data_IF_030910942278
#
_entry.id   IF_030910942278
#
_cell.length_a   1.000
_cell.length_b   1.000
_cell.length_c   1.000
_cell.angle_alpha   90.00
_cell.angle_beta   90.00
_cell.angle_gamma   90.00
#
_symmetry.space_group_name_H-M   'P 1'
#
loop_
_entity.id
_entity.type
_entity.pdbx_description
1 polymer ?
#
# COMPACT_ATOMS: atom_id res chain seq x y z
N UNK A 1 23.29 -14.23 38.97
CA UNK A 1 23.52 -13.65 37.74
C UNK A 1 22.28 -13.23 36.98
N UNK A 2 21.84 -12.14 37.08
CA UNK A 2 20.56 -11.92 36.36
C UNK A 2 20.99 -11.34 34.41
N UNK A 3 20.48 -11.98 33.36
CA UNK A 3 21.12 -11.61 32.20
C UNK A 3 20.10 -10.03 31.88
N UNK A 4 21.27 -9.28 31.26
CA UNK A 4 20.38 -7.71 31.07
C UNK A 4 19.64 -8.42 29.71
N UNK A 5 18.59 -7.67 30.03
CA UNK A 5 17.75 -7.69 29.01
C UNK A 5 17.99 -6.33 28.07
N UNK A 6 18.78 -6.74 27.29
CA UNK A 6 18.64 -5.09 25.85
C UNK A 6 16.99 -5.25 25.60
N UNK A 7 17.02 -4.10 25.72
CA UNK A 7 14.88 -3.65 25.59
C UNK A 7 15.92 -2.14 24.38
N UNK A 8 15.71 -2.36 23.16
CA UNK A 8 15.66 -1.64 22.31
C UNK A 8 14.82 -1.18 22.23
N UNK A 9 14.58 0.45 22.36
CA UNK A 9 13.63 1.28 22.31
C UNK A 9 13.67 1.83 20.99
N UNK A 10 12.32 1.68 20.31
CA UNK A 10 11.86 2.17 19.11
C UNK A 10 10.91 3.07 19.71
N UNK A 11 11.15 4.18 19.09
CA UNK A 11 10.21 5.44 19.30
C UNK A 11 8.91 5.04 18.82
N UNK A 12 8.27 4.87 19.83
CA UNK A 12 6.50 4.66 19.53
C UNK A 12 6.54 6.14 19.06
N UNK A 13 5.84 6.74 17.99
CA UNK A 13 4.96 7.87 17.64
C UNK A 13 3.67 7.57 18.20
N UNK A 14 3.25 8.53 19.15
CA UNK A 14 2.56 8.81 19.77
C UNK A 14 1.79 9.72 18.41
N UNK A 15 0.69 9.10 17.82
CA UNK A 15 -0.28 9.67 17.19
C UNK A 15 -1.56 10.25 18.43
N UNK A 16 -1.43 11.87 18.74
CA UNK A 16 -2.18 12.49 19.21
C UNK A 16 -3.36 12.31 18.22
N UNK A 17 -4.66 11.99 18.61
CA UNK A 17 -5.92 12.18 18.29
C UNK A 17 -6.65 13.23 19.15
N UNK A 18 -6.32 14.56 18.73
CA UNK A 18 -7.28 15.58 19.17
C UNK A 18 -8.85 15.38 18.77
N UNK A 19 -9.80 15.18 19.53
CA UNK A 19 -11.03 15.54 19.28
C UNK A 19 -11.16 16.93 19.81
N UNK A 20 -11.43 17.72 19.07
CA UNK A 20 -12.44 19.27 19.51
C UNK A 20 -13.27 19.07 18.50
N UNK A 21 -14.99 19.29 19.85
CA UNK A 21 -15.85 19.05 19.52
C UNK A 21 -16.10 20.94 19.46
N UNK A 22 -16.95 21.38 18.36
CA UNK A 22 -17.79 22.82 18.62
C UNK A 22 -18.51 22.50 17.63
N UNK A 23 -19.62 22.11 18.44
CA UNK A 23 -21.14 22.46 18.35
C UNK A 23 -21.52 24.38 18.62
N UNK A 24 -22.04 25.24 17.76
CA UNK A 24 -23.07 26.08 17.81
C UNK A 24 -24.22 26.22 17.08
N UNK A 25 -25.26 26.66 17.29
CA UNK A 25 -26.57 26.99 16.86
C UNK A 25 -26.86 28.09 15.82
N UNK A 26 -27.16 28.54 15.04
CA UNK A 26 -28.51 29.43 15.23
C UNK A 26 -28.88 29.80 13.54
N UNK A 27 -30.49 29.39 13.33
CA UNK A 27 -31.25 30.13 12.81
C UNK A 27 -31.36 31.85 11.98
N UNK A 28 -31.95 31.19 11.18
CA UNK A 28 -32.82 32.72 9.90
C UNK A 28 -33.26 32.11 8.63
N UNK A 29 -34.73 31.67 9.09
CA UNK A 29 -35.63 31.52 8.11
C UNK A 29 -35.55 33.25 6.96
N UNK A 30 -35.80 33.02 5.60
CA UNK A 30 -36.67 33.86 5.25
C UNK A 30 -37.43 33.45 4.10
N UNK A 31 -38.86 33.00 4.06
CA UNK A 31 -39.51 32.89 2.64
C UNK A 31 -39.67 33.82 1.77
N UNK A 32 -39.38 33.81 0.42
CA UNK A 32 -40.22 34.74 -0.45
C UNK A 32 -40.76 34.32 -1.73
N UNK A 33 -41.72 34.15 -2.01
CA UNK A 33 -42.47 33.65 -3.00
C UNK A 33 -42.69 34.50 -4.06
N UNK A 34 -42.46 34.34 -5.14
CA UNK A 34 -42.66 35.13 -6.46
C UNK A 34 -43.22 34.31 -7.90
N UNK A 35 -44.41 34.38 -7.60
CA UNK A 35 -45.16 33.69 -8.84
C UNK A 35 -45.56 34.73 -10.04
N UNK A 36 -44.79 34.63 -11.02
CA UNK A 36 -45.40 35.53 -12.28
C UNK A 36 -45.70 34.57 -13.28
N UNK A 37 -46.86 34.38 -13.51
CA UNK A 37 -48.06 33.99 -15.07
C UNK A 37 -46.89 33.97 -16.50
N UNK A 38 -47.85 32.72 -16.64
CA UNK A 38 -47.81 32.94 -18.45
C UNK A 38 -47.97 33.49 -18.91
N UNK A 39 -47.88 34.34 -20.37
CA UNK A 39 -48.47 35.12 -21.41
C UNK A 39 -47.97 34.34 -22.38
N UNK A 40 -48.73 33.95 -23.59
CA UNK A 40 -48.23 32.78 -24.75
C UNK A 40 -48.27 34.50 -25.72
N UNK A 41 -47.75 33.45 -27.05
CA UNK A 41 -47.47 34.21 -28.47
C UNK A 41 -46.36 34.74 -28.88
N UNK A 42 -46.00 34.40 -29.77
CA UNK A 42 -45.66 34.63 -31.06
C UNK A 42 -44.01 33.63 -31.81
N UNK A 43 -44.41 33.05 -32.62
CA UNK A 43 -43.40 31.91 -33.50
C UNK A 43 -42.88 33.18 -34.67
N UNK A 44 -41.46 33.27 -34.54
CA UNK A 44 -41.03 33.84 -35.25
C UNK A 44 -39.89 33.06 -36.07
N UNK A 45 -39.85 32.59 -37.42
CA UNK A 45 -38.49 31.43 -37.65
C UNK A 45 -37.45 32.41 -37.67
N UNK A 46 -35.87 31.89 -36.98
CA UNK A 46 -34.89 32.63 -37.14
C UNK A 46 -33.99 31.63 -38.57
N UNK A 47 -33.17 32.75 -39.21
CA UNK A 47 -32.59 32.04 -39.78
C UNK A 47 -31.08 31.64 -39.70
N UNK A 48 -31.08 30.51 -40.23
CA UNK A 48 -30.44 29.67 -40.09
C UNK A 48 -28.95 29.98 -40.83
N UNK A 49 -27.88 30.41 -39.95
CA UNK A 49 -26.51 30.97 -40.46
C UNK A 49 -25.52 29.56 -40.72
N UNK A 50 -25.46 29.18 -41.87
CA UNK A 50 -24.12 27.87 -41.75
C UNK A 50 -23.15 28.01 -41.50
N UNK A 51 -22.33 28.99 -40.79
CA UNK A 51 -21.26 28.99 -40.69
C UNK A 51 -20.99 28.69 -38.75
N UNK A 52 -21.14 27.57 -38.23
CA UNK A 52 -20.54 27.56 -36.36
C UNK A 52 -19.82 26.35 -37.04
N UNK A 53 -18.57 27.08 -36.81
CA UNK A 53 -17.18 26.03 -36.70
C UNK A 53 -17.62 25.16 -35.89
N UNK A 54 -17.94 23.73 -35.81
CA UNK A 54 -18.03 22.78 -34.60
C UNK A 54 -16.45 23.10 -33.57
N UNK A 55 -16.32 23.52 -32.36
CA UNK A 55 -15.17 23.84 -31.68
C UNK A 55 -15.52 21.98 -31.01
N UNK A 56 -13.72 21.85 -32.12
CA UNK A 56 -13.40 20.92 -31.41
C UNK A 56 -13.01 20.66 -30.17
N UNK A 57 -14.03 20.09 -29.44
CA UNK A 57 -13.47 20.00 -27.75
C UNK A 57 -11.90 19.48 -27.66
N UNK A 58 -11.27 20.23 -27.76
CA UNK A 58 -9.96 20.03 -27.06
C UNK A 58 -9.95 19.14 -25.90
N UNK A 59 -9.16 17.80 -25.54
CA UNK A 59 -9.23 17.24 -24.42
C UNK A 59 -9.12 17.80 -23.28
N UNK A 60 -10.18 18.21 -22.70
CA UNK A 60 -9.66 18.99 -20.89
C UNK A 60 -8.56 18.50 -20.56
N UNK A 61 -7.61 19.00 -20.16
CA UNK A 61 -6.32 19.01 -19.82
C UNK A 61 -6.69 18.96 -18.67
N UNK A 62 -6.51 17.38 -17.71
CA UNK A 62 -6.75 16.95 -16.35
C UNK A 62 -5.88 18.12 -15.62
N UNK A 63 -5.90 18.51 -14.60
CA UNK A 63 -5.17 19.21 -13.93
C UNK A 63 -4.03 18.59 -12.80
N UNK A 64 -3.03 18.73 -12.47
CA UNK A 64 -2.33 17.89 -12.03
C UNK A 64 -3.22 17.86 -10.58
N UNK A 65 -2.18 16.54 -9.61
CA UNK A 65 -2.68 16.38 -8.28
C UNK A 65 -4.29 15.66 -8.46
N UNK A 66 -5.01 16.05 -9.49
CA UNK A 66 -6.80 15.56 -9.57
C UNK A 66 -6.57 14.07 -9.27
N UNK A 67 -5.73 13.82 -9.68
CA UNK A 67 -5.67 11.92 -9.22
C UNK A 67 -5.91 11.60 -7.71
N UNK A 68 -4.54 12.54 -7.34
CA UNK A 68 -4.21 12.01 -5.74
C UNK A 68 -5.35 12.72 -5.06
N UNK A 69 -5.74 13.53 -5.02
CA UNK A 69 -6.76 14.42 -4.55
C UNK A 69 -8.43 13.36 -4.25
N UNK A 70 -8.99 12.55 -5.67
CA UNK A 70 -9.45 11.75 -6.43
C UNK A 70 -9.80 10.44 -4.54
N UNK A 71 -8.47 9.76 -5.26
CA UNK A 71 -7.41 8.68 -4.29
C UNK A 71 -8.03 9.16 -2.95
N UNK A 72 -7.70 10.17 -2.12
CA UNK A 72 -7.25 10.91 -0.91
C UNK A 72 -8.74 10.96 -0.70
N UNK A 73 -9.92 11.43 -1.59
CA UNK A 73 -11.26 11.74 -0.55
C UNK A 73 -12.12 10.06 -0.86
N UNK A 74 -11.61 9.02 -1.33
CA UNK A 74 -11.50 7.85 -1.59
C UNK A 74 -12.99 8.05 -2.81
N UNK A 75 -13.33 8.87 -3.42
CA UNK A 75 -13.77 8.83 -4.36
C UNK A 75 -13.57 7.76 -5.45
N UNK A 76 -14.40 6.50 -5.82
CA UNK A 76 -14.31 5.51 -6.57
C UNK A 76 -14.72 5.92 -8.21
N UNK A 77 -15.69 6.47 -7.85
CA UNK A 77 -16.12 6.84 -9.72
C UNK A 77 -15.67 8.21 -10.07
N UNK A 78 -14.38 8.92 -9.00
CA UNK A 78 -13.81 10.02 -10.18
C UNK A 78 -12.70 9.34 -10.09
N UNK A 79 -11.88 8.50 -9.31
CA UNK A 79 -10.98 7.56 -9.67
C UNK A 79 -11.03 7.08 -11.33
N UNK A 80 -12.01 6.64 -11.13
CA UNK A 80 -12.20 5.58 -12.44
C UNK A 80 -12.32 6.46 -13.52
N UNK A 81 -13.16 7.61 -13.49
CA UNK A 81 -13.11 8.66 -14.24
C UNK A 81 -11.90 8.85 -14.86
N UNK A 82 -11.18 9.49 -13.96
CA UNK A 82 -9.70 9.91 -14.31
C UNK A 82 -8.88 8.69 -14.39
N UNK A 83 -8.43 7.94 -14.18
CA UNK A 83 -7.93 6.80 -14.61
C UNK A 83 -8.44 6.65 -16.35
N UNK A 84 -9.58 6.64 -16.67
CA UNK A 84 -9.78 6.08 -17.95
C UNK A 84 -9.71 7.26 -18.87
N UNK A 85 -9.39 8.62 -18.41
CA UNK A 85 -9.47 9.51 -19.38
C UNK A 85 -8.21 10.17 -19.59
N UNK A 86 -6.66 9.49 -18.70
CA UNK A 86 -5.41 9.75 -19.02
C UNK A 86 -4.57 9.06 -17.96
N UNK A 87 -3.84 8.38 -18.60
CA UNK A 87 -3.11 7.26 -17.89
C UNK A 87 -1.40 8.16 -17.48
N UNK A 88 -1.48 9.62 -18.17
CA UNK A 88 -0.34 10.09 -17.98
C UNK A 88 0.01 10.42 -16.77
N UNK A 89 -0.98 10.56 -15.36
CA UNK A 89 -1.13 11.29 -13.85
C UNK A 89 -1.39 9.73 -12.95
N UNK A 90 -1.28 8.64 -13.80
CA UNK A 90 -1.40 7.40 -13.07
C UNK A 90 -0.50 7.20 -11.55
N UNK A 91 0.73 8.10 -12.06
CA UNK A 91 1.86 7.56 -11.35
C UNK A 91 2.55 8.98 -10.69
N UNK A 92 1.63 9.97 -10.86
CA UNK A 92 1.63 11.30 -10.17
C UNK A 92 2.01 10.97 -9.18
N UNK A 93 3.73 11.68 -8.14
CA UNK A 93 3.55 11.87 -7.00
C UNK A 93 3.26 13.18 -6.19
N UNK A 94 2.61 13.09 -4.70
CA UNK A 94 2.70 14.16 -3.86
C UNK A 94 4.11 14.61 -3.12
N UNK A 95 3.89 15.17 -2.14
CA UNK A 95 5.03 16.01 -1.36
C UNK A 95 5.90 14.99 -0.69
N UNK A 96 5.45 13.91 -0.55
CA UNK A 96 5.99 13.20 0.30
C UNK A 96 7.02 11.59 -0.76
N UNK A 97 6.53 12.22 -2.04
CA UNK A 97 6.14 10.85 -3.04
C UNK A 97 4.99 9.74 -3.14
N UNK A 98 4.47 10.12 -2.26
CA UNK A 98 3.27 8.67 -2.61
C UNK A 98 2.48 8.87 -4.02
N UNK A 99 2.14 8.01 -4.72
CA UNK A 99 1.37 7.52 -5.70
C UNK A 99 0.22 7.02 -5.64
N UNK A 100 -0.63 7.85 -6.38
CA UNK A 100 -2.75 7.14 -6.09
C UNK A 100 -2.16 5.98 -5.65
N UNK A 101 -1.76 5.26 -6.09
CA UNK A 101 -1.89 3.69 -5.78
C UNK A 101 -1.16 3.32 -3.81
N UNK A 102 0.22 3.78 -4.05
CA UNK A 102 0.58 4.03 -2.84
C UNK A 102 -0.61 4.06 -1.61
N UNK A 103 -1.11 5.58 -1.92
CA UNK A 103 -2.33 6.32 -1.04
C UNK A 103 -3.03 5.20 -0.28
N UNK A 104 -3.82 4.21 -1.85
CA UNK A 104 -4.73 3.31 -1.55
C UNK A 104 -4.41 2.62 -1.26
N UNK A 105 -3.18 1.83 -0.69
CA UNK A 105 -2.39 0.43 -0.67
C UNK A 105 -2.15 0.99 1.16
N UNK A 106 -1.99 2.11 1.60
CA UNK A 106 -1.99 2.26 2.98
C UNK A 106 -2.59 2.71 3.54
N UNK A 107 -4.17 3.30 3.06
CA UNK A 107 -5.57 3.04 3.81
C UNK A 107 -6.35 1.83 3.40
N UNK A 108 -5.87 1.37 2.91
CA UNK A 108 -6.22 -0.50 2.34
C UNK A 108 -7.73 -0.42 1.28
N UNK A 109 -7.65 0.55 0.28
CA UNK A 109 -8.43 0.94 -0.20
C UNK A 109 -8.67 -0.03 -1.54
N UNK A 110 -9.43 -1.26 -1.49
CA UNK A 110 -9.13 -2.16 -2.49
C UNK A 110 -9.28 -1.83 -3.61
N UNK A 111 -10.60 -1.20 -4.09
CA UNK A 111 -11.33 -1.60 -5.22
C UNK A 111 -10.73 -0.26 -6.39
N UNK A 112 -10.29 1.31 -5.49
CA UNK A 112 -9.57 2.22 -5.99
C UNK A 112 -7.86 1.41 -6.32
N UNK A 113 -7.56 0.78 -5.52
CA UNK A 113 -5.80 0.06 -5.51
C UNK A 113 -6.40 -0.92 -6.93
N UNK A 114 -7.35 -1.81 -6.99
CA UNK A 114 -7.93 -2.53 -8.25
C UNK A 114 -7.54 -1.83 -9.91
N UNK A 115 -8.39 -1.07 -9.75
CA UNK A 115 -8.37 0.82 -10.62
C UNK A 115 -7.14 1.16 -10.96
N UNK A 116 -6.74 1.14 -10.32
CA UNK A 116 -5.37 1.84 -10.65
C UNK A 116 -4.15 0.72 -11.01
N UNK A 117 -4.33 -0.24 -10.86
CA UNK A 117 -3.22 -1.51 -11.05
C UNK A 117 -3.87 -1.52 -12.67
N UNK A 118 -5.08 -1.57 -12.95
CA UNK A 118 -6.06 -1.90 -14.10
C UNK A 118 -5.59 -0.95 -15.27
N UNK A 119 -5.12 0.24 -14.65
CA UNK A 119 -4.95 1.15 -15.40
C UNK A 119 -3.19 1.83 -15.80
N UNK A 120 -2.69 0.45 -15.35
CA UNK A 120 -0.91 0.55 -15.50
C UNK A 120 -0.40 1.43 -14.44
N UNK A 121 -0.96 1.57 -13.41
CA UNK A 121 0.11 2.00 -12.07
C UNK A 121 1.35 1.24 -11.50
N UNK A 122 2.35 1.96 -11.68
CA UNK A 122 3.64 1.19 -11.21
C UNK A 122 3.68 0.79 -9.54
N UNK A 123 3.19 -0.18 -9.30
CA UNK A 123 3.77 -1.06 -8.11
C UNK A 123 4.92 -0.75 -7.56
N UNK A 124 6.03 -0.23 -8.19
CA UNK A 124 7.42 -0.57 -7.98
C UNK A 124 8.01 1.15 -7.66
N UNK A 125 7.32 1.82 -7.59
CA UNK A 125 7.45 3.21 -7.61
C UNK A 125 7.57 3.72 -5.96
N UNK A 126 8.56 3.89 -5.48
CA UNK A 126 8.87 4.26 -4.08
C UNK A 126 8.49 5.99 -3.77
N UNK A 127 8.17 5.96 -2.35
CA UNK A 127 7.96 7.09 -2.10
C UNK A 127 9.41 8.00 -1.58
N UNK A 128 9.49 8.82 -1.10
CA UNK A 128 10.85 9.32 -0.11
C UNK A 128 11.10 8.76 1.00
N UNK A 129 10.84 7.43 1.29
CA UNK A 129 10.86 6.60 2.99
C UNK A 129 11.36 5.18 2.14
N UNK A 130 11.21 5.08 0.69
CA UNK A 130 11.32 3.97 0.05
C UNK A 130 10.18 2.88 0.75
N UNK A 131 8.93 3.43 0.83
CA UNK A 131 8.04 2.66 1.01
C UNK A 131 7.86 2.22 -1.03
N UNK A 132 7.50 1.54 -1.38
CA UNK A 132 6.29 1.35 -2.85
C UNK A 132 5.12 0.68 -2.64
N UNK A 133 4.00 0.55 -3.35
CA UNK A 133 2.65 0.09 -3.28
C UNK A 133 2.92 -1.53 -3.33
N UNK A 134 3.87 -1.97 -3.60
CA UNK A 134 3.94 -3.47 -3.56
C UNK A 134 4.99 -4.00 -2.19
N UNK A 135 5.98 -2.94 -2.01
CA UNK A 135 6.52 -3.45 -0.71
C UNK A 135 5.64 -3.64 0.69
N UNK A 136 5.13 -2.10 0.56
CA UNK A 136 4.47 -2.25 1.69
C UNK A 136 3.07 -2.59 1.71
N UNK A 137 2.19 -3.48 0.78
CA UNK A 137 1.61 -4.38 0.40
C UNK A 137 1.79 -5.58 1.57
N UNK A 138 3.03 -5.79 0.97
CA UNK A 138 3.94 -7.11 1.95
C UNK A 138 4.00 -7.03 3.37
N UNK A 139 4.60 -6.01 3.76
CA UNK A 139 4.99 -5.37 5.04
C UNK A 139 3.32 -5.58 5.70
N UNK A 140 2.91 -4.69 5.59
CA UNK A 140 1.70 -4.49 6.12
C UNK A 140 0.18 -5.19 6.14
N UNK A 141 0.30 -6.70 5.45
CA UNK A 141 -0.40 -7.55 5.86
C UNK A 141 -1.78 -7.22 4.72
N UNK A 142 -1.54 -6.35 3.53
CA UNK A 142 -2.65 -5.74 2.63
C UNK A 142 -2.73 -7.26 1.75
N UNK A 143 -3.25 -8.56 2.14
CA UNK A 143 -3.53 -9.86 1.58
C UNK A 143 -3.83 -9.42 0.10
N UNK A 144 -5.05 -8.99 -0.25
CA UNK A 144 -6.17 -8.83 -1.52
C UNK A 144 -5.30 -7.94 -2.13
N UNK A 145 -5.17 -6.96 -2.25
CA UNK A 145 -4.11 -5.75 -2.87
C UNK A 145 -2.71 -6.48 -3.46
N UNK A 146 -1.86 -7.11 -2.68
CA UNK A 146 -1.05 -7.61 -2.97
C UNK A 146 -0.95 -8.60 -4.20
N UNK A 147 -2.03 -9.54 -3.55
CA UNK A 147 -2.43 -10.43 -4.67
C UNK A 147 -2.72 -10.10 -5.97
N UNK A 148 -3.69 -9.03 -5.83
CA UNK A 148 -3.99 -8.55 -7.21
C UNK A 148 -2.82 -8.03 -7.78
N UNK A 149 -1.95 -7.13 -6.90
CA UNK A 149 -0.62 -6.41 -7.77
C UNK A 149 0.06 -7.95 -8.30
N UNK A 150 0.20 -9.23 -7.67
CA UNK A 150 1.08 -10.20 -7.88
C UNK A 150 0.14 -10.68 -9.40
N UNK A 151 -0.61 -10.46 -9.53
CA UNK A 151 -1.56 -11.57 -10.41
C UNK A 151 -1.51 -10.19 -12.10
N UNK A 152 -1.80 -9.28 -11.63
CA UNK A 152 -1.33 -8.10 -12.95
C UNK A 152 -0.34 -7.55 -13.20
N UNK A 153 0.71 -7.56 -12.10
CA UNK A 153 1.87 -6.20 -12.68
C UNK A 153 3.13 -7.21 -12.29
N UNK A 154 4.29 -6.75 -12.53
CA UNK A 154 5.11 -7.38 -12.14
C UNK A 154 6.39 -6.84 -11.06
N UNK A 155 6.41 -7.42 -10.15
CA UNK A 155 7.05 -6.86 -9.29
C UNK A 155 8.76 -6.89 -9.36
N UNK A 156 9.26 -5.54 -9.50
CA UNK A 156 11.15 -5.55 -9.10
C UNK A 156 11.29 -6.03 -8.03
N UNK A 157 12.08 -7.11 -8.05
CA UNK A 157 12.91 -7.54 -7.10
C UNK A 157 14.06 -6.95 -6.44
N UNK A 158 14.95 -5.96 -7.07
CA UNK A 158 15.91 -5.28 -7.07
C UNK A 158 15.09 -3.92 -6.27
N UNK A 159 14.29 -3.48 -6.05
CA UNK A 159 13.90 -2.66 -5.30
C UNK A 159 13.36 -3.12 -3.90
N UNK A 160 14.14 -2.68 -2.74
CA UNK A 160 14.02 -2.59 -1.73
C UNK A 160 13.51 -1.62 -0.62
N UNK A 161 13.18 -1.40 0.53
CA UNK A 161 12.74 -0.71 1.61
C UNK A 161 13.96 0.03 2.17
N UNK A 162 14.19 0.88 2.82
CA UNK A 162 14.80 1.99 3.54
C UNK A 162 15.35 0.84 4.39
N UNK A 163 15.47 -0.72 4.66
CA UNK A 163 16.00 -1.41 5.42
C UNK A 163 16.98 -2.16 4.59
N UNK A 164 16.75 -2.53 3.62
CA UNK A 164 17.26 -3.25 2.34
C UNK A 164 16.44 -4.61 2.17
N UNK A 165 15.64 -4.53 2.85
CA UNK A 165 14.60 -5.45 2.62
C UNK A 165 13.80 -5.22 1.23
N UNK A 166 13.21 -7.27 0.93
CA UNK A 166 12.01 -7.11 -0.09
C UNK A 166 11.19 -7.52 0.52
N UNK A 167 9.57 -7.48 -0.03
CA UNK A 167 8.23 -7.92 0.27
C UNK A 167 8.08 -8.65 1.74
N UNK A 168 9.17 -9.76 2.05
CA UNK A 168 8.88 -11.17 2.12
C UNK A 168 9.41 -10.97 4.07
N UNK A 169 10.57 -10.10 3.65
CA UNK A 169 11.19 -10.38 5.29
C UNK A 169 10.40 -9.45 6.43
N UNK A 170 9.83 -8.37 6.24
CA UNK A 170 8.51 -7.45 6.92
C UNK A 170 7.32 -8.38 6.89
N UNK A 171 6.69 -9.01 5.71
CA UNK A 171 6.06 -10.29 5.81
C UNK A 171 6.02 -11.42 7.18
N UNK A 172 7.32 -11.82 7.03
CA UNK A 172 7.87 -12.75 7.95
C UNK A 172 7.98 -12.08 9.63
N UNK A 173 9.00 -10.72 9.49
CA UNK A 173 8.91 -10.12 11.06
C UNK A 173 7.22 -10.03 11.66
N UNK A 174 6.27 -9.41 10.63
CA UNK A 174 5.32 -9.14 11.43
C UNK A 174 4.06 -10.20 11.31
N UNK A 175 4.42 -11.24 11.33
CA UNK A 175 3.49 -12.21 11.38
C UNK A 175 2.14 -12.57 10.39
N UNK A 176 2.41 -12.25 9.25
CA UNK A 176 1.80 -12.21 8.34
C UNK A 176 1.71 -13.45 7.43
N UNK A 177 1.14 -14.15 7.64
CA UNK A 177 1.56 -15.69 7.58
C UNK A 177 0.60 -15.64 5.63
N UNK A 178 -0.40 -15.16 5.57
CA UNK A 178 -1.16 -15.05 4.12
C UNK A 178 -0.09 -14.47 3.11
N UNK A 179 0.35 -13.28 3.77
CA UNK A 179 1.27 -12.85 2.44
C UNK A 179 2.66 -13.48 1.94
N UNK A 180 3.12 -14.15 3.39
CA UNK A 180 3.95 -14.94 3.00
C UNK A 180 3.99 -15.85 2.57
N UNK A 181 3.01 -17.37 2.57
CA UNK A 181 2.34 -17.58 1.54
C UNK A 181 2.15 -16.96 0.05
N UNK A 182 1.35 -15.91 0.20
CA UNK A 182 1.41 -15.51 -1.47
C UNK A 182 2.64 -15.52 -2.41
N UNK A 183 3.40 -14.40 -1.28
CA UNK A 183 4.83 -13.91 -2.26
C UNK A 183 5.81 -15.35 -2.50
N UNK A 184 5.43 -16.88 -1.58
CA UNK A 184 6.16 -18.23 -1.80
C UNK A 184 5.75 -19.09 -3.06
N UNK A 185 4.14 -18.65 -2.87
CA UNK A 185 3.51 -19.58 -3.94
C UNK A 185 3.62 -18.30 -5.62
N UNK A 186 3.77 -17.28 -5.25
CA UNK A 186 4.40 -16.64 -6.52
C UNK A 186 5.61 -17.22 -6.99
N UNK A 187 6.55 -16.96 -6.15
CA UNK A 187 8.00 -17.68 -6.57
C UNK A 187 8.80 -16.91 -7.29
N UNK A 188 8.84 -15.18 -7.05
CA UNK A 188 9.15 -14.26 -7.75
C UNK A 188 10.22 -13.92 -7.05
N UNK A 189 9.82 -13.88 -5.53
CA UNK A 189 10.62 -12.94 -4.53
C UNK A 189 12.16 -13.80 -4.16
N UNK A 190 12.77 -13.41 -3.89
CA UNK A 190 14.06 -13.99 -3.41
C UNK A 190 14.13 -14.19 -1.94
N UNK A 191 13.80 -15.79 -1.48
CA UNK A 191 13.41 -15.96 -0.39
C UNK A 191 14.79 -15.93 0.66
N UNK A 192 15.77 -15.79 0.30
CA UNK A 192 17.16 -15.91 0.61
C UNK A 192 17.44 -14.67 0.78
N UNK A 193 16.72 -13.69 0.05
CA UNK A 193 17.12 -11.84 0.10
C UNK A 193 17.81 -11.74 1.63
N UNK A 194 18.88 -10.98 1.84
CA UNK A 194 19.49 -10.44 3.24
C UNK A 194 19.30 -8.92 3.12
N UNK A 195 18.89 -8.49 4.06
CA UNK A 195 18.63 -6.97 4.51
C UNK A 195 20.43 -6.31 4.93
N UNK A 196 20.04 -4.85 5.16
CA UNK A 196 21.45 -4.51 5.69
C UNK A 196 21.84 -4.89 6.64
N UNK A 197 21.26 -5.91 8.07
CA UNK A 197 21.54 -6.22 8.74
C UNK A 197 22.16 -7.86 8.33
N UNK A 198 22.09 -8.19 7.13
CA UNK A 198 22.06 -9.78 6.77
C UNK A 198 21.16 -10.54 7.33
N UNK A 199 19.80 -9.89 7.81
CA UNK A 199 18.49 -10.89 7.92
C UNK A 199 17.80 -11.23 6.37
N UNK A 200 17.40 -12.82 6.67
CA UNK A 200 16.79 -13.57 5.93
C UNK A 200 15.52 -13.37 6.15
N UNK A 201 14.44 -13.56 5.65
CA UNK A 201 12.73 -13.64 6.38
C UNK A 201 13.02 -14.68 7.49
N UNK A 202 13.38 -15.63 7.27
CA UNK A 202 13.71 -17.03 8.65
C UNK A 202 14.37 -16.51 9.40
N UNK A 203 15.48 -15.66 9.26
CA UNK A 203 16.13 -15.15 10.91
C UNK A 203 15.22 -14.30 11.39
N UNK A 204 14.71 -13.24 10.43
CA UNK A 204 13.66 -12.31 11.37
C UNK A 204 12.09 -13.18 12.22
N UNK A 205 11.76 -13.90 11.51
CA UNK A 205 10.51 -14.80 11.94
C UNK A 205 11.04 -15.50 13.19
N UNK A 206 12.20 -15.74 13.67
CA UNK A 206 12.51 -15.85 14.80
C UNK A 206 13.23 -15.43 15.67
N UNK A 207 14.56 -14.32 15.18
CA UNK A 207 15.31 -13.52 15.72
C UNK A 207 14.74 -12.28 16.47
N UNK A 208 13.41 -11.54 15.66
CA UNK A 208 12.82 -11.10 16.77
C UNK A 208 11.28 -10.95 17.50
N UNK A 209 10.88 -11.53 17.53
CA UNK A 209 9.80 -12.44 18.05
C UNK A 209 9.65 -13.23 18.86
N UNK A 210 8.35 -13.64 19.30
CA UNK A 210 8.23 -14.27 20.23
C UNK A 210 8.08 -15.45 20.06
N UNK A 211 8.48 -16.24 18.88
CA UNK A 211 8.25 -17.94 19.25
C UNK A 211 6.67 -18.02 18.77
N UNK A 212 5.59 -17.61 18.65
CA UNK A 212 4.87 -18.20 18.96
C UNK A 212 3.93 -19.06 17.65
N UNK A 213 2.95 -19.60 17.78
CA UNK A 213 2.48 -20.32 16.90
C UNK A 213 2.68 -19.52 15.49
N UNK A 214 2.04 -18.72 15.04
CA UNK A 214 2.11 -17.77 14.15
C UNK A 214 4.00 -17.55 13.52
N UNK A 215 4.40 -17.23 14.24
CA UNK A 215 5.90 -17.29 13.93
C UNK A 215 6.36 -18.69 13.54
N UNK A 216 5.71 -20.13 14.09
CA UNK A 216 6.61 -21.08 13.88
C UNK A 216 5.74 -22.27 12.15
N UNK A 217 4.48 -21.31 12.29
CA UNK A 217 3.63 -21.25 10.97
C UNK A 217 5.00 -21.18 9.74
N UNK A 218 4.88 -19.86 9.67
CA UNK A 218 5.99 -18.84 8.83
C UNK A 218 7.43 -19.59 8.87
N UNK A 219 7.96 -19.84 9.76
CA UNK A 219 9.10 -20.59 9.59
C UNK A 219 8.99 -21.67 9.03
N UNK A 220 7.91 -23.07 9.40
CA UNK A 220 7.55 -23.76 8.22
C UNK A 220 7.64 -23.42 6.80
N UNK A 221 6.80 -22.50 6.81
CA UNK A 221 6.58 -22.25 5.28
C UNK A 221 7.71 -22.02 3.80
N UNK A 222 8.19 -21.14 4.83
CA UNK A 222 9.91 -20.67 4.37
C UNK A 222 10.26 -22.16 4.27
N UNK A 223 10.98 -22.62 5.01
CA UNK A 223 11.47 -23.88 5.07
C UNK A 223 11.05 -24.85 4.03
N UNK A 224 9.70 -24.86 3.86
CA UNK A 224 8.93 -26.05 2.67
C UNK A 224 9.45 -25.36 1.25
N UNK A 225 9.57 -23.95 1.34
CA UNK A 225 9.68 -23.49 0.26
C UNK A 225 11.38 -23.31 -0.24
N UNK A 226 11.98 -23.33 0.63
CA UNK A 226 13.69 -24.17 0.32
C UNK A 226 14.39 -22.39 0.76
N UNK A 227 14.01 -22.36 1.54
CA UNK A 227 14.90 -20.82 3.05
C UNK A 227 15.87 -21.66 2.92
N UNK A 228 17.23 -21.37 2.67
CA UNK A 228 18.34 -21.82 3.16
C UNK A 228 18.65 -21.36 4.72
N UNK A 229 18.24 -22.49 5.39
CA UNK A 229 18.67 -22.37 7.09
C UNK A 229 19.95 -22.22 7.58
N UNK A 230 21.06 -22.19 6.38
CA UNK A 230 22.43 -21.65 7.00
C UNK A 230 23.30 -20.50 7.00
N UNK A 231 22.50 -19.49 6.29
CA UNK A 231 22.64 -18.25 6.07
C UNK A 231 22.85 -17.62 7.74
N UNK A 232 23.60 -16.39 7.29
CA UNK A 232 24.06 -15.75 8.75
C UNK A 232 24.06 -14.41 8.41
N UNK A 233 23.42 -14.14 9.23
CA UNK A 233 23.31 -12.40 10.13
C UNK A 233 24.85 -12.10 9.93
N UNK A 234 24.96 -10.27 10.19
CA UNK A 234 26.17 -9.85 10.23
C UNK A 234 26.68 -10.46 11.66
N UNK A 235 26.15 -10.61 12.23
CA UNK A 235 27.04 -10.99 13.50
C UNK A 235 27.53 -12.73 13.45
N UNK A 236 27.20 -13.35 12.79
CA UNK A 236 27.39 -14.87 12.05
C UNK A 236 26.27 -15.41 12.20
N UNK A 237 25.19 -15.61 12.83
CA UNK A 237 24.35 -16.23 13.49
C UNK A 237 23.02 -15.93 12.60
N UNK A 238 22.93 -17.83 12.84
CA UNK A 238 21.66 -18.82 11.57
C UNK A 238 20.48 -18.32 12.69
N UNK A 239 19.30 -18.55 12.12
CA UNK A 239 17.69 -18.79 12.36
C UNK A 239 17.86 -19.84 13.58
N UNK A 240 18.68 -20.96 13.45
CA UNK A 240 19.17 -21.59 14.26
C UNK A 240 19.68 -21.61 15.49
N UNK A 241 20.92 -20.59 15.49
CA UNK A 241 21.23 -19.95 16.68
C UNK A 241 20.41 -18.98 17.28
N UNK A 242 19.99 -17.90 16.90
CA UNK A 242 18.39 -17.36 17.41
C UNK A 242 17.54 -18.13 18.46
N UNK A 243 16.86 -19.34 17.87
CA UNK A 243 16.44 -20.64 18.47
C UNK A 243 16.61 -20.95 19.39
N UNK A 244 18.13 -21.12 19.81
CA UNK A 244 18.53 -22.15 20.73
C UNK A 244 18.63 -20.83 21.95
N UNK A 245 18.84 -19.56 21.27
CA UNK A 245 19.31 -18.64 22.82
C UNK A 245 18.50 -17.87 23.27
N UNK A 246 17.13 -18.00 22.56
CA UNK A 246 15.80 -17.54 23.08
C UNK A 246 15.01 -18.65 23.89
N UNK A 247 15.08 -19.52 23.40
CA UNK A 247 14.83 -20.89 24.11
C UNK A 247 13.39 -21.30 23.20
N UNK A 248 13.08 -21.06 21.90
CA UNK A 248 12.44 -21.64 20.84
C UNK A 248 11.97 -22.86 20.53
N UNK A 249 12.22 -24.16 21.56
CA UNK A 249 12.16 -25.18 21.20
C UNK A 249 11.32 -25.60 19.95
N UNK A 250 10.10 -25.28 19.94
CA UNK A 250 9.83 -25.56 18.68
C UNK A 250 9.81 -24.70 17.36
N UNK A 251 10.36 -23.86 17.29
CA UNK A 251 11.11 -23.56 16.43
C UNK A 251 12.57 -24.34 16.32
N UNK A 252 13.49 -24.38 17.07
CA UNK A 252 14.80 -25.26 17.16
C UNK A 252 14.56 -26.32 16.54
N UNK A 253 13.22 -27.18 16.98
CA UNK A 253 13.17 -28.76 16.12
C UNK A 253 13.04 -28.56 14.44
N UNK A 254 12.61 -27.66 13.91
CA UNK A 254 12.23 -27.28 12.36
C UNK A 254 13.22 -27.11 11.86
N UNK A 255 14.42 -26.33 12.57
CA UNK A 255 15.70 -25.63 12.25
C UNK A 255 16.67 -26.72 11.63
N UNK A 256 16.81 -27.44 13.19
CA UNK A 256 17.91 -28.52 12.99
C UNK A 256 17.31 -29.96 11.93
#
# INVERSE_FOLDING_TARGET
MKPYSILWLFPTLLVFAGCADHSSQSNGTNTSTNSIVLDSTASVPLPTNPNHPSKEETPMSIAPGRLLQAVSAEDLNLVQTLSDQSTAMIDEQNEKGESPLLIAVHHNMIDIAKILVDHGANINLQDHIQDSPYLYAGAQGKTEILAYMLENSEPDQSIVNRFGGNALIPAAEKGHLANVKLLLTDGRVDIDHQNHYGYTALIEAVALRDGSKIYQDIVRELLAHGANKELRDNQGKTAEDYARELGYDQLLSQLT
#
